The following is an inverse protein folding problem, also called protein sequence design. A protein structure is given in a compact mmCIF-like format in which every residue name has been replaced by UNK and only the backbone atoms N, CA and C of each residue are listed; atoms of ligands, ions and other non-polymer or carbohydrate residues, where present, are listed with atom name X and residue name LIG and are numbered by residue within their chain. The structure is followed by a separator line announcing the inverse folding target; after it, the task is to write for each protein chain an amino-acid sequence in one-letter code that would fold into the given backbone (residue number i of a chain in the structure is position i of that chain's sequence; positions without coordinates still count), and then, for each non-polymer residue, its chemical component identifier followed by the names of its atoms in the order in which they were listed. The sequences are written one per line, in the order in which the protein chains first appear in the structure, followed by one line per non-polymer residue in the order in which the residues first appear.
data_IF_306670044194
#
_entry.id   IF_306670044194
#
_cell.length_a   1.000
_cell.length_b   1.000
_cell.length_c   1.000
_cell.angle_alpha   90.00
_cell.angle_beta   90.00
_cell.angle_gamma   90.00
#
_symmetry.space_group_name_H-M   'P 1'
#
loop_
_entity.id
_entity.type
_entity.pdbx_description
1 polymer ?
#
# COMPACT_ATOMS: atom_id res chain seq x y z
N UNK A 1 -1.57 -11.44 57.06
CA UNK A 1 -2.48 -10.60 56.37
C UNK A 1 -2.40 -10.53 54.82
N UNK A 2 -1.13 -10.22 54.85
CA UNK A 2 -0.22 -9.20 53.22
C UNK A 2 -0.22 -10.66 52.25
N UNK A 3 -0.08 -11.60 52.75
CA UNK A 3 -0.12 -12.74 52.03
C UNK A 3 -1.06 -12.93 50.93
N UNK A 4 -2.44 -13.01 51.76
CA UNK A 4 -3.77 -13.38 51.60
C UNK A 4 -4.11 -12.07 50.52
N UNK A 5 -4.06 -10.54 50.92
CA UNK A 5 -3.89 -9.23 49.63
C UNK A 5 -3.50 -9.49 48.86
N UNK A 6 -2.25 -9.90 48.60
CA UNK A 6 -1.77 -9.96 47.45
C UNK A 6 -1.86 -11.34 46.30
N UNK A 7 -2.36 -12.07 47.17
CA UNK A 7 -2.89 -13.37 46.50
C UNK A 7 -4.48 -12.96 45.90
N UNK A 8 -5.47 -12.21 46.50
CA UNK A 8 -6.26 -11.60 46.08
C UNK A 8 -6.21 -10.80 44.97
N UNK A 9 -5.18 -10.03 45.06
CA UNK A 9 -5.02 -8.77 44.80
C UNK A 9 -4.96 -9.00 42.89
N UNK A 10 -3.80 -10.11 42.99
CA UNK A 10 -3.18 -11.42 41.43
C UNK A 10 -4.32 -12.16 41.06
N UNK A 11 -5.32 -12.56 41.67
CA UNK A 11 -6.59 -13.06 40.73
C UNK A 11 -7.39 -12.21 40.49
N UNK A 12 -7.48 -11.24 41.36
CA UNK A 12 -8.26 -10.26 40.78
C UNK A 12 -7.36 -9.47 39.06
N UNK A 13 -6.10 -9.68 39.18
CA UNK A 13 -5.79 -9.03 37.80
C UNK A 13 -6.17 -9.96 36.44
N UNK A 14 -5.42 -11.20 37.23
CA UNK A 14 -5.82 -12.25 36.32
C UNK A 14 -7.44 -12.39 35.77
N UNK A 15 -7.97 -12.66 36.74
CA UNK A 15 -9.76 -12.68 36.17
C UNK A 15 -9.75 -11.03 35.31
N UNK A 16 -10.08 -9.89 35.42
CA UNK A 16 -9.79 -9.08 34.53
C UNK A 16 -8.76 -8.88 33.09
N UNK A 17 -7.72 -9.78 33.15
CA UNK A 17 -7.27 -9.93 31.95
C UNK A 17 -7.91 -10.94 30.92
N UNK A 18 -7.83 -12.17 31.83
CA UNK A 18 -9.07 -13.00 31.07
C UNK A 18 -10.50 -12.74 30.69
N UNK A 19 -11.09 -11.85 31.27
CA UNK A 19 -12.47 -10.99 30.74
C UNK A 19 -12.15 -10.37 29.43
N UNK A 20 -10.91 -9.23 29.81
CA UNK A 20 -10.75 -8.38 28.33
C UNK A 20 -9.84 -8.81 27.39
N UNK A 21 -9.01 -10.85 27.54
CA UNK A 21 -8.97 -11.40 26.43
C UNK A 21 -10.53 -11.82 25.68
N UNK A 22 -11.30 -12.66 26.46
CA UNK A 22 -12.35 -13.12 26.32
C UNK A 22 -13.37 -12.02 25.31
N UNK A 23 -13.75 -10.54 26.07
CA UNK A 23 -14.09 -9.94 25.32
C UNK A 23 -13.13 -9.65 23.63
N UNK A 24 -11.67 -9.43 23.39
CA UNK A 24 -10.96 -9.47 22.49
C UNK A 24 -11.24 -10.59 21.45
N UNK A 25 -11.60 -11.14 21.90
CA UNK A 25 -11.16 -12.72 21.28
C UNK A 25 -12.65 -12.75 20.64
N UNK A 26 -13.64 -12.83 21.78
CA UNK A 26 -15.19 -12.61 20.94
C UNK A 26 -15.83 -11.64 19.89
N UNK A 27 -15.13 -10.65 20.15
CA UNK A 27 -15.34 -9.57 19.46
C UNK A 27 -14.51 -9.32 18.25
N UNK A 28 -13.31 -9.51 18.33
CA UNK A 28 -12.46 -9.77 17.28
C UNK A 28 -12.35 -8.53 16.09
N UNK A 29 -11.99 -7.38 16.62
CA UNK A 29 -12.36 -6.04 16.37
C UNK A 29 -11.47 -6.07 14.78
N UNK A 30 -9.91 -6.64 14.89
CA UNK A 30 -9.18 -6.88 13.40
C UNK A 30 -9.37 -7.77 12.78
N UNK A 31 -10.82 -8.74 13.51
CA UNK A 31 -11.35 -9.92 11.92
C UNK A 31 -9.97 -11.10 12.06
N UNK A 32 -9.16 -11.40 13.41
CA UNK A 32 -7.97 -11.91 13.36
C UNK A 32 -8.30 -14.03 12.54
N UNK A 33 -9.37 -13.91 13.38
CA UNK A 33 -10.12 -15.50 13.79
C UNK A 33 -11.28 -15.68 12.95
N UNK A 34 -11.76 -14.79 12.45
CA UNK A 34 -12.94 -14.89 11.44
C UNK A 34 -13.74 -13.33 10.78
N UNK A 35 -14.16 -13.49 10.07
CA UNK A 35 -14.71 -12.76 9.46
C UNK A 35 -16.29 -12.12 10.78
N UNK A 36 -16.64 -10.99 10.95
CA UNK A 36 -17.74 -10.82 11.72
C UNK A 36 -19.14 -11.12 11.17
N UNK A 37 -19.79 -11.69 11.98
CA UNK A 37 -21.47 -11.74 11.45
C UNK A 37 -22.48 -11.41 12.49
N UNK A 38 -22.04 -10.53 13.43
CA UNK A 38 -22.66 -9.86 14.57
C UNK A 38 -22.93 -8.54 14.22
N UNK A 39 -21.99 -7.95 13.53
CA UNK A 39 -21.85 -6.54 13.31
C UNK A 39 -21.25 -6.55 12.18
N UNK A 40 -21.25 -4.95 11.37
CA UNK A 40 -20.35 -4.79 10.08
C UNK A 40 -19.47 -4.74 10.31
N UNK A 41 -18.49 -4.98 9.43
CA UNK A 41 -16.94 -5.39 9.73
C UNK A 41 -16.49 -3.71 9.35
N UNK A 42 -15.64 -3.66 10.73
CA UNK A 42 -15.25 -2.40 10.93
C UNK A 42 -13.17 -2.58 10.26
N UNK A 43 -12.95 -1.35 8.86
CA UNK A 43 -11.71 -1.67 8.04
C UNK A 43 -11.44 -0.04 8.84
N UNK A 44 -10.37 -0.46 9.83
CA UNK A 44 -9.23 0.59 10.35
C UNK A 44 -8.31 1.37 9.93
N UNK A 45 -8.36 2.61 8.91
CA UNK A 45 -7.09 2.77 8.26
C UNK A 45 -5.55 2.74 9.14
N UNK A 46 -5.41 3.33 9.95
CA UNK A 46 -4.34 3.15 11.31
C UNK A 46 -4.17 1.74 11.29
N UNK A 47 -4.72 0.84 11.27
CA UNK A 47 -4.84 -0.47 11.67
C UNK A 47 -4.54 -1.58 10.63
N UNK A 48 -4.40 -1.27 9.43
CA UNK A 48 -4.19 -1.84 8.28
C UNK A 48 -2.83 -2.91 8.31
N UNK A 49 -1.72 -2.63 8.80
CA UNK A 49 -0.81 -3.61 9.33
C UNK A 49 -1.30 -4.68 9.93
N UNK A 50 -2.44 -4.61 11.12
CA UNK A 50 -3.04 -5.72 12.17
C UNK A 50 -4.27 -6.09 11.46
N UNK A 51 -5.01 -5.38 10.27
CA UNK A 51 -6.04 -6.56 10.00
C UNK A 51 -5.83 -6.91 8.59
N UNK A 52 -4.55 -7.07 8.09
CA UNK A 52 -4.88 -7.75 6.56
C UNK A 52 -4.52 -8.77 6.73
N UNK A 53 -3.58 -9.62 7.93
CA UNK A 53 -3.23 -10.85 8.08
C UNK A 53 -4.74 -11.82 8.56
N UNK A 54 -5.33 -11.33 9.04
CA UNK A 54 -6.97 -11.59 9.54
C UNK A 54 -7.53 -11.86 8.43
N UNK A 55 -7.44 -10.65 7.30
CA UNK A 55 -8.45 -10.36 6.29
C UNK A 55 -8.02 -11.83 5.25
N UNK A 56 -6.46 -11.68 5.23
CA UNK A 56 -5.94 -12.66 3.87
C UNK A 56 -6.27 -14.35 4.36
N UNK A 57 -6.66 -14.56 5.74
CA UNK A 57 -6.66 -15.86 6.35
C UNK A 57 -8.67 -15.94 6.19
N UNK A 58 -9.33 -15.37 6.63
CA UNK A 58 -10.80 -15.38 7.22
C UNK A 58 -11.63 -14.69 5.69
N UNK A 59 -10.92 -13.96 4.76
CA UNK A 59 -12.00 -13.66 3.53
C UNK A 59 -11.73 -14.62 2.49
N UNK A 60 -12.93 -14.78 1.56
CA UNK A 60 -12.90 -15.80 0.60
C UNK A 60 -12.17 -14.63 -1.21
N UNK A 61 -11.27 -14.72 -1.43
CA UNK A 61 -10.62 -13.80 -2.32
C UNK A 61 -10.33 -14.94 -3.13
N UNK A 62 -9.41 -14.46 -4.63
CA UNK A 62 -9.16 -15.42 -5.78
C UNK A 62 -7.93 -14.70 -6.02
N UNK A 63 -7.94 -13.06 -6.07
CA UNK A 63 -7.06 -11.86 -6.30
C UNK A 63 -6.85 -10.56 -4.99
N UNK A 64 -5.67 -10.36 -4.97
CA UNK A 64 -5.16 -9.14 -3.76
C UNK A 64 -4.58 -8.24 -4.85
N UNK A 65 -4.93 -7.44 -4.27
CA UNK A 65 -4.28 -5.92 -4.71
C UNK A 65 -3.72 -5.60 -3.08
N UNK A 66 -1.69 -5.97 -3.36
CA UNK A 66 -0.98 -5.53 -2.62
C UNK A 66 -0.40 -4.07 -3.10
N UNK A 67 -0.45 -3.28 -2.37
CA UNK A 67 -0.09 -2.20 -2.69
C UNK A 67 0.55 -0.68 -1.16
N UNK A 68 1.29 0.00 -1.47
CA UNK A 68 0.98 1.22 -0.50
C UNK A 68 0.40 2.01 -0.97
N UNK A 69 -0.05 3.21 -0.54
CA UNK A 69 -1.07 4.08 -0.72
C UNK A 69 -1.49 4.28 -2.36
N UNK A 70 -0.94 4.14 -3.20
CA UNK A 70 -0.99 4.52 -4.59
C UNK A 70 -2.60 3.29 -5.15
N UNK A 71 -2.60 2.13 -4.76
CA UNK A 71 -3.75 1.34 -4.72
C UNK A 71 -4.86 1.67 -4.14
N UNK A 72 -4.75 2.25 -2.65
CA UNK A 72 -5.76 2.21 -1.59
C UNK A 72 -7.25 2.40 -2.10
N UNK A 73 -7.05 3.48 -3.37
CA UNK A 73 -8.45 3.86 -3.78
C UNK A 73 -8.98 3.21 -4.73
N UNK A 74 -8.32 1.70 -4.92
CA UNK A 74 -8.60 0.89 -6.17
C UNK A 74 -9.74 -0.23 -5.29
N UNK A 75 -11.34 0.10 -6.13
CA UNK A 75 -11.88 -1.28 -5.10
C UNK A 75 -12.18 -2.58 -6.12
N UNK A 76 -12.56 -3.30 -5.11
CA UNK A 76 -12.27 -5.13 -5.15
C UNK A 76 -12.97 -4.95 -6.55
N UNK A 77 -13.79 -4.71 -6.58
CA UNK A 77 -15.35 -5.05 -8.05
C UNK A 77 -14.92 -4.00 -9.41
N UNK A 78 -14.49 -3.26 -9.11
CA UNK A 78 -13.69 -2.46 -10.16
C UNK A 78 -12.76 -3.23 -11.10
N UNK A 79 -12.02 -3.65 -10.03
CA UNK A 79 -11.03 -4.55 -10.70
C UNK A 79 -11.80 -6.10 -11.25
N UNK A 80 -12.83 -6.67 -10.75
CA UNK A 80 -13.66 -7.64 -10.68
C UNK A 80 -13.73 -7.44 -12.30
N UNK A 81 -14.74 -6.10 -12.15
CA UNK A 81 -15.47 -5.93 -13.60
C UNK A 81 -14.41 -5.91 -14.70
N UNK A 82 -13.27 -4.87 -14.89
CA UNK A 82 -12.06 -4.91 -15.99
C UNK A 82 -11.20 -6.26 -16.06
N UNK A 83 -10.99 -7.16 -15.23
CA UNK A 83 -10.46 -8.23 -15.37
C UNK A 83 -11.43 -9.18 -15.66
N UNK A 84 -12.94 -8.86 -16.13
CA UNK A 84 -13.71 -9.90 -16.59
C UNK A 84 -14.26 -11.28 -15.70
N UNK A 85 -13.42 -11.61 -14.68
CA UNK A 85 -13.77 -12.49 -13.44
C UNK A 85 -12.83 -12.21 -12.37
N UNK A 86 -13.05 -13.35 -11.48
CA UNK A 86 -12.87 -13.16 -10.19
C UNK A 86 -13.21 -12.74 -8.59
N UNK A 87 -12.97 -12.34 -7.76
CA UNK A 87 -12.85 -11.76 -6.48
C UNK A 87 -11.97 -11.07 -5.83
N UNK A 88 -12.05 -9.76 -5.92
CA UNK A 88 -10.72 -8.79 -5.50
C UNK A 88 -10.99 -8.57 -4.04
N UNK A 89 -9.55 -8.86 -3.30
CA UNK A 89 -9.40 -7.78 -1.67
C UNK A 89 -8.79 -7.00 -2.18
N UNK A 90 -8.52 -5.78 -1.84
CA UNK A 90 -7.26 -4.57 -1.45
C UNK A 90 -6.63 -5.09 0.18
N UNK A 91 -5.94 -5.40 0.12
CA UNK A 91 -4.69 -5.69 0.97
C UNK A 91 -3.62 -4.93 1.66
N UNK A 92 -3.75 -3.35 0.54
CA UNK A 92 -2.69 -2.44 0.71
C UNK A 92 -2.90 -1.89 1.98
N UNK A 93 -1.21 -1.15 2.38
CA UNK A 93 -1.30 -0.50 3.60
C UNK A 93 -0.28 0.33 3.40
N UNK A 94 -0.17 1.98 4.16
CA UNK A 94 0.69 3.53 3.81
C UNK A 94 1.59 3.23 4.16
N UNK A 95 2.69 3.35 3.10
CA UNK A 95 3.92 3.24 3.62
C UNK A 95 4.64 1.59 3.61
N UNK A 96 3.91 1.58 3.19
CA UNK A 96 4.28 -0.90 2.96
C UNK A 96 5.85 -0.53 2.25
N UNK A 97 6.62 -1.36 2.62
CA UNK A 97 7.82 -1.64 2.61
C UNK A 97 7.98 -3.05 1.89
N UNK A 98 8.80 -3.56 1.22
CA UNK A 98 9.01 -5.03 0.63
C UNK A 98 8.88 -6.14 1.20
N UNK A 99 10.09 -5.69 2.80
CA UNK A 99 9.85 -7.28 3.40
C UNK A 99 8.39 -7.17 4.15
N UNK A 100 7.36 -6.00 4.49
CA UNK A 100 6.23 -5.92 4.58
C UNK A 100 5.13 -6.75 4.08
N UNK A 101 5.43 -6.04 2.56
CA UNK A 101 4.57 -7.14 1.28
C UNK A 101 5.29 -8.59 1.39
N UNK A 102 5.95 -9.25 1.41
CA UNK A 102 6.79 -10.19 1.59
C UNK A 102 5.93 -10.76 2.70
N UNK A 103 5.72 -10.41 3.66
CA UNK A 103 4.72 -10.82 4.85
C UNK A 103 3.69 -11.36 4.85
N UNK A 104 2.61 -10.07 4.42
CA UNK A 104 1.49 -10.44 3.43
C UNK A 104 1.31 -11.18 2.84
N UNK A 105 2.09 -11.40 1.70
CA UNK A 105 1.91 -12.05 0.50
C UNK A 105 2.74 -13.99 0.90
N UNK A 106 3.26 -13.92 2.09
CA UNK A 106 3.53 -15.53 2.42
C UNK A 106 2.30 -15.81 3.37
N UNK A 107 1.61 -15.05 4.04
CA UNK A 107 0.39 -15.45 4.56
C UNK A 107 -1.09 -15.36 3.57
N UNK A 108 -1.06 -14.72 2.61
CA UNK A 108 -1.74 -14.84 1.51
C UNK A 108 -1.81 -15.91 0.68
N UNK A 109 -0.78 -16.39 0.15
CA UNK A 109 -0.53 -17.31 -0.77
C UNK A 109 -0.71 -19.64 0.15
N UNK A 110 -0.12 -18.78 1.24
CA UNK A 110 -0.14 -20.22 2.44
C UNK A 110 -1.73 -21.14 2.20
N UNK A 111 -2.45 -20.43 1.57
CA UNK A 111 -3.50 -21.31 1.56
C UNK A 111 -3.77 -21.45 -0.06
N UNK A 112 -3.44 -21.60 -1.01
CA UNK A 112 -3.42 -21.60 -2.39
C UNK A 112 -4.67 -20.94 -3.27
N UNK A 113 -5.62 -20.13 -2.52
CA UNK A 113 -6.22 -19.71 -2.84
C UNK A 113 -6.31 -18.47 -3.97
N UNK A 114 -5.61 -17.65 -3.48
CA UNK A 114 -4.98 -16.71 -4.15
C UNK A 114 -4.46 -17.21 -5.31
N UNK A 115 -4.97 -16.63 -7.01
CA UNK A 115 -4.10 -16.71 -8.41
C UNK A 115 -3.90 -15.53 -9.00
N UNK A 116 -4.00 -14.49 -8.59
CA UNK A 116 -3.15 -13.55 -9.27
C UNK A 116 -3.14 -12.20 -8.19
N UNK A 117 -2.39 -11.66 -8.25
CA UNK A 117 -1.61 -10.69 -7.32
C UNK A 117 -1.04 -9.25 -7.80
N UNK A 118 -1.85 -8.24 -7.52
CA UNK A 118 -1.34 -6.62 -8.12
C UNK A 118 -0.62 -6.08 -7.24
N UNK A 119 -0.01 -6.15 -7.57
CA UNK A 119 1.07 -5.42 -7.14
C UNK A 119 2.13 -4.39 -7.70
N UNK A 120 1.76 -3.14 -6.37
CA UNK A 120 2.52 -1.99 -6.85
C UNK A 120 4.23 -1.69 -6.48
N UNK A 121 4.77 -1.24 -7.77
CA UNK A 121 6.03 -1.31 -7.38
C UNK A 121 7.09 0.52 -7.26
N UNK A 122 7.42 0.81 -5.92
CA UNK A 122 7.43 1.72 -5.56
C UNK A 122 8.93 1.99 -5.04
N UNK A 123 9.98 2.74 -5.53
CA UNK A 123 11.22 3.13 -5.25
C UNK A 123 11.17 2.70 -3.87
N UNK A 124 10.74 3.76 -2.67
CA UNK A 124 10.59 3.46 -1.48
C UNK A 124 10.63 1.85 -0.88
N UNK A 125 9.73 1.45 -1.41
CA UNK A 125 9.50 0.23 -0.68
C UNK A 125 10.61 -0.92 -0.27
N UNK A 126 11.54 -0.41 -1.22
CA UNK A 126 13.61 -1.19 -1.56
C UNK A 126 14.37 -0.55 -1.25
N UNK A 127 13.93 0.88 -0.27
CA UNK A 127 15.01 1.27 0.38
C UNK A 127 15.48 1.07 1.44
N UNK A 128 16.82 1.06 1.84
CA UNK A 128 17.34 0.58 3.47
C UNK A 128 17.94 -0.65 3.60
N UNK A 129 17.37 -0.98 4.57
CA UNK A 129 17.41 -2.33 4.69
C UNK A 129 16.39 -3.19 4.49
N UNK A 130 16.93 -4.40 3.98
CA UNK A 130 15.75 -4.94 3.66
C UNK A 130 14.71 -5.71 3.88
N UNK A 131 15.08 -5.71 5.87
CA UNK A 131 13.89 -6.03 6.98
C UNK A 131 12.84 -5.08 7.32
N UNK A 132 13.07 -3.76 6.84
CA UNK A 132 12.94 -2.56 7.18
C UNK A 132 11.47 -2.74 7.22
N UNK A 133 11.01 -2.37 8.36
CA UNK A 133 9.33 -1.86 8.42
C UNK A 133 9.05 -0.78 8.02
N UNK A 134 7.48 -0.32 8.17
CA UNK A 134 6.81 1.29 7.54
C UNK A 134 6.82 1.91 8.79
N UNK A 135 6.82 2.87 9.14
CA UNK A 135 6.69 3.83 10.13
C UNK A 135 5.45 4.40 10.02
N UNK A 136 4.54 4.64 11.26
CA UNK A 136 4.95 4.91 12.58
C UNK A 136 5.33 3.36 13.68
N UNK A 137 4.32 2.28 12.41
CA UNK A 137 4.40 1.05 13.64
C UNK A 137 4.95 0.03 13.18
N UNK A 138 5.86 -0.72 14.24
CA UNK A 138 6.10 -1.90 13.53
C UNK A 138 4.89 -2.86 13.09
N UNK A 139 5.32 -3.88 12.26
CA UNK A 139 4.60 -4.92 11.47
C UNK A 139 4.45 -5.96 12.77
N UNK A 140 3.11 -6.12 13.01
CA UNK A 140 3.10 -6.86 14.14
C UNK A 140 3.38 -8.58 13.64
N UNK A 141 4.38 -9.30 13.60
CA UNK A 141 4.90 -10.30 13.02
C UNK A 141 4.55 -11.70 13.64
N UNK A 142 3.81 -11.69 14.98
CA UNK A 142 2.92 -12.40 15.42
C UNK A 142 1.35 -12.83 15.05
N UNK A 143 0.92 -11.84 13.62
CA UNK A 143 -0.42 -12.28 13.19
C UNK A 143 0.24 -12.21 11.67
N UNK A 144 1.48 -12.46 11.49
CA UNK A 144 1.56 -13.34 10.00
C UNK A 144 1.74 -14.36 9.91
N UNK A 145 2.12 -15.45 11.12
CA UNK A 145 2.43 -16.18 11.13
C UNK A 145 0.76 -17.70 10.98
N UNK A 146 1.19 -18.82 11.42
CA UNK A 146 0.19 -20.06 11.72
C UNK A 146 -0.44 -19.88 12.77
N UNK A 147 0.76 -19.86 13.60
CA UNK A 147 0.22 -19.90 14.92
C UNK A 147 -0.28 -18.97 15.71
N UNK A 148 -1.61 -19.24 16.06
CA UNK A 148 -2.63 -18.47 17.01
C UNK A 148 -2.44 -18.53 18.76
N UNK A 149 -1.39 -19.12 19.11
CA UNK A 149 -1.15 -19.37 20.53
C UNK A 149 0.23 -18.01 21.08
N UNK A 150 0.45 -17.69 19.94
CA UNK A 150 1.38 -16.05 20.04
C UNK A 150 0.46 -15.24 20.06
N UNK A 151 -0.90 -15.25 19.47
CA UNK A 151 -1.89 -13.75 19.69
C UNK A 151 -1.83 -13.44 21.21
N UNK A 152 -1.58 -14.02 21.81
CA UNK A 152 -1.62 -12.72 23.09
C UNK A 152 -1.44 -11.15 23.05
N UNK A 153 -0.23 -10.94 22.12
CA UNK A 153 -0.06 -9.69 22.53
C UNK A 153 -1.90 -8.98 21.76
N UNK A 154 -2.29 -9.22 20.98
CA UNK A 154 -3.44 -9.12 20.25
C UNK A 154 -4.32 -9.11 21.06
N UNK A 155 -4.80 -10.14 22.00
CA UNK A 155 -5.86 -11.09 22.52
C UNK A 155 -5.89 -10.12 23.79
N UNK A 156 -5.13 -9.46 24.46
CA UNK A 156 -4.92 -8.35 25.30
C UNK A 156 -4.57 -7.63 25.89
N UNK A 157 -4.57 -7.15 24.15
CA UNK A 157 -4.35 -5.41 23.88
C UNK A 157 -5.35 -4.41 24.48
N UNK A 158 -5.04 -3.43 25.25
CA UNK A 158 -5.67 -2.21 25.56
C UNK A 158 -6.56 -1.37 24.02
N UNK A 159 -5.44 -1.79 23.33
CA UNK A 159 -6.08 -1.08 21.70
C UNK A 159 -7.07 -1.31 21.05
N UNK A 160 -7.20 -3.18 21.41
CA UNK A 160 -8.16 -4.19 20.89
C UNK A 160 -9.27 -4.07 21.89
N UNK A 161 -9.00 -3.79 23.34
CA UNK A 161 -10.18 -3.69 23.83
C UNK A 161 -11.09 -2.55 23.69
N UNK A 162 -10.18 -1.49 23.56
CA UNK A 162 -10.99 -0.09 23.33
C UNK A 162 -11.97 -0.41 21.80
N UNK A 163 -11.16 -0.74 20.82
CA UNK A 163 -11.93 -1.18 19.87
C UNK A 163 -13.75 -1.89 20.11
N UNK A 164 -13.19 -3.22 20.72
CA UNK A 164 -13.91 -4.25 20.74
C UNK A 164 -15.22 -3.40 21.68
N UNK A 165 -14.98 -2.35 22.77
CA UNK A 165 -15.67 -1.88 23.53
C UNK A 165 -16.96 -1.37 22.44
N UNK A 166 -15.98 -0.10 21.37
CA UNK A 166 -17.03 0.72 20.68
C UNK A 166 -17.79 -0.10 19.89
N UNK A 167 -17.54 -1.48 19.59
CA UNK A 167 -18.36 -2.00 19.00
C UNK A 167 -19.31 -2.48 19.24
N UNK A 168 -19.37 -3.11 20.53
CA UNK A 168 -20.28 -3.49 21.39
C UNK A 168 -21.30 -2.75 22.12
N UNK A 169 -20.61 -1.45 22.15
CA UNK A 169 -21.94 -0.14 22.52
C UNK A 169 -22.23 0.55 21.59
N UNK A 170 -21.80 0.19 19.92
CA UNK A 170 -22.38 0.65 19.16
C UNK A 170 -22.08 2.04 18.84
N UNK A 171 -20.79 2.29 18.82
CA UNK A 171 -20.46 3.60 19.15
C UNK A 171 -19.52 3.96 17.94
N UNK A 172 -19.63 4.88 16.98
CA UNK A 172 -19.41 5.49 15.78
C UNK A 172 -17.63 5.85 16.30
N UNK A 173 -16.77 5.77 15.47
CA UNK A 173 -15.59 6.20 15.34
C UNK A 173 -15.16 7.07 14.23
N UNK A 174 -13.90 7.49 13.99
CA UNK A 174 -13.41 8.45 12.63
C UNK A 174 -12.55 7.42 12.32
N UNK A 175 -12.23 7.28 11.18
CA UNK A 175 -11.05 6.57 10.17
C UNK A 175 -10.98 5.02 10.59
N UNK A 176 -12.40 4.14 10.01
CA UNK A 176 -12.81 3.32 9.52
C UNK A 176 -14.05 3.30 8.69
N UNK A 177 -14.22 2.21 8.12
CA UNK A 177 -14.79 1.84 6.95
C UNK A 177 -15.87 0.66 7.22
N UNK A 178 -16.71 0.47 6.76
CA UNK A 178 -17.78 -0.74 6.65
C UNK A 178 -17.90 -1.29 5.61
N UNK A 179 -17.18 -0.67 4.55
CA UNK A 179 -16.96 -1.40 3.01
C UNK A 179 -16.12 -2.28 2.31
N UNK A 180 -16.35 -4.06 2.39
CA UNK A 180 -15.14 -4.53 2.40
C UNK A 180 -14.46 -4.51 0.81
N UNK A 181 -15.56 -3.68 -0.17
CA UNK A 181 -14.91 -3.83 -1.50
C UNK A 181 -14.04 -2.68 -1.55
N UNK A 182 -14.07 -1.13 -0.62
CA UNK A 182 -12.87 0.06 -0.48
C UNK A 182 -12.58 0.01 1.17
N UNK A 183 -11.90 -0.97 1.57
CA UNK A 183 -11.85 -1.15 2.74
C UNK A 183 -10.82 0.45 3.29
N UNK A 184 -9.87 0.66 2.23
CA UNK A 184 -8.92 1.57 2.42
C UNK A 184 -9.05 2.90 1.78
N UNK A 185 -10.43 3.15 1.36
CA UNK A 185 -10.27 4.15 0.18
C UNK A 185 -10.22 5.89 1.19
N UNK A 186 -9.38 6.27 1.18
CA UNK A 186 -9.15 7.57 1.33
C UNK A 186 -9.32 9.01 0.49
N UNK A 187 -9.77 8.91 -1.02
CA UNK A 187 -10.14 9.74 -2.02
C UNK A 187 -11.53 10.65 -2.11
N UNK A 188 -12.52 10.26 -0.94
CA UNK A 188 -13.48 11.37 -0.99
C UNK A 188 -13.04 12.28 0.49
N UNK A 189 -12.03 12.35 0.99
CA UNK A 189 -11.13 13.22 1.94
C UNK A 189 -10.39 13.59 1.32
N UNK A 190 -9.68 13.90 0.19
CA UNK A 190 -8.52 13.96 -0.07
C UNK A 190 -8.91 15.37 -1.29
N UNK A 191 -8.39 15.85 -1.55
CA UNK A 191 -8.26 17.30 -2.35
C UNK A 191 -7.51 17.10 -3.58
N UNK A 192 -7.79 16.85 -4.92
CA UNK A 192 -7.26 16.74 -5.93
C UNK A 192 -6.80 18.06 -6.44
N UNK A 193 -5.71 19.02 -6.82
CA UNK A 193 -5.48 19.96 -7.29
C UNK A 193 -4.43 20.46 -7.46
N UNK A 194 -4.01 21.26 -8.78
CA UNK A 194 -2.34 21.67 -8.50
C UNK A 194 -2.50 22.78 -7.04
N UNK A 195 -3.61 23.34 -6.49
CA UNK A 195 -3.29 23.94 -5.16
C UNK A 195 -2.83 23.28 -3.97
N UNK A 196 -3.47 21.56 -3.93
CA UNK A 196 -3.26 20.18 -3.09
C UNK A 196 -1.92 20.38 -3.15
N UNK A 197 -1.46 19.97 -4.67
CA UNK A 197 -0.12 19.70 -4.91
C UNK A 197 0.79 20.44 -4.04
N UNK A 198 0.72 22.00 -4.37
CA UNK A 198 1.74 23.08 -4.26
C UNK A 198 1.53 23.31 -2.67
N UNK A 199 0.23 22.60 -1.85
CA UNK A 199 0.66 22.67 -0.67
C UNK A 199 1.42 21.61 0.08
N UNK A 200 1.38 20.90 -0.20
CA UNK A 200 2.47 19.45 0.00
C UNK A 200 4.03 19.58 -0.44
N UNK A 201 4.03 20.55 -1.17
CA UNK A 201 5.06 20.73 -2.05
C UNK A 201 6.16 21.70 -0.95
N UNK A 202 6.42 20.88 0.08
CA UNK A 202 7.31 21.84 0.91
C UNK A 202 8.90 21.76 0.29
N UNK A 203 9.60 22.34 -0.48
CA UNK A 203 10.99 22.03 -1.10
C UNK A 203 11.68 22.41 -0.35
N UNK A 204 11.91 23.68 1.01
CA UNK A 204 12.59 23.14 1.93
C UNK A 204 12.89 22.48 3.09
N UNK A 205 11.49 21.32 2.97
CA UNK A 205 11.44 20.50 4.36
C UNK A 205 11.34 19.15 3.58
N UNK A 206 11.51 18.67 2.62
CA UNK A 206 11.73 17.43 2.48
C UNK A 206 12.29 16.66 2.83
N UNK A 207 13.54 17.03 2.77
CA UNK A 207 15.03 16.67 3.31
C UNK A 207 14.60 16.04 5.10
N UNK A 208 13.59 17.13 6.01
CA UNK A 208 13.61 17.02 7.01
C UNK A 208 12.08 16.27 7.78
N UNK A 209 10.88 16.33 6.98
CA UNK A 209 10.05 15.14 7.35
C UNK A 209 10.13 13.94 7.49
N UNK A 210 10.77 13.42 5.71
CA UNK A 210 11.26 12.36 6.16
C UNK A 210 12.71 11.58 6.11
N UNK A 211 13.23 11.43 7.05
CA UNK A 211 14.62 10.87 6.76
C UNK A 211 14.50 9.43 5.56
N UNK A 212 14.14 9.77 4.01
CA UNK A 212 14.36 8.97 3.42
C UNK A 212 15.33 8.17 3.45
N UNK A 213 14.90 6.54 3.74
CA UNK A 213 16.18 5.83 3.75
C UNK A 213 17.39 5.82 2.71
N UNK A 214 18.53 5.60 3.18
CA UNK A 214 19.63 5.16 1.96
C UNK A 214 18.96 4.82 0.57
N UNK A 215 18.84 5.39 -0.84
CA UNK A 215 19.16 4.71 -1.66
C UNK A 215 19.56 4.89 -2.35
N UNK A 216 20.62 3.83 -1.90
CA UNK A 216 21.43 2.96 -2.41
C UNK A 216 21.46 1.65 -3.74
N UNK A 217 21.71 1.76 -4.81
CA UNK A 217 21.46 0.92 -5.94
C UNK A 217 21.10 -0.61 -5.31
N UNK A 218 22.69 -0.99 -4.73
CA UNK A 218 22.95 -2.18 -4.49
C UNK A 218 22.12 -2.90 -2.68
N UNK A 219 21.59 -1.49 -1.62
CA UNK A 219 20.68 -1.85 -1.00
C UNK A 219 19.07 -2.28 -1.54
N UNK A 220 18.98 -1.32 -2.10
CA UNK A 220 17.59 -1.41 -3.33
C UNK A 220 17.54 -2.78 -3.61
N UNK A 221 18.58 -3.57 -4.72
CA UNK A 221 18.75 -5.10 -5.33
C UNK A 221 18.75 -5.87 -4.06
N UNK A 222 19.18 -5.16 -2.86
CA UNK A 222 19.13 -6.91 -1.99
C UNK A 222 17.97 -7.35 -1.84
N UNK A 223 17.27 -5.69 -1.46
CA UNK A 223 16.21 -5.77 -1.08
C UNK A 223 14.99 -6.73 -1.75
N UNK A 224 15.10 -6.20 -2.96
CA UNK A 224 14.45 -6.67 -4.11
C UNK A 224 14.75 -8.22 -3.90
N UNK A 225 15.57 -8.89 -4.30
CA UNK A 225 16.51 -10.06 -3.88
C UNK A 225 15.47 -10.85 -3.01
N UNK A 226 15.79 -10.21 -1.93
CA UNK A 226 15.27 -11.19 -1.34
C UNK A 226 13.57 -10.83 -0.56
N UNK A 227 13.47 -10.06 -0.78
CA UNK A 227 11.77 -9.72 -0.44
C UNK A 227 10.67 -10.07 -2.11
N UNK A 228 10.85 -9.83 -3.42
CA UNK A 228 10.18 -10.14 -4.11
C UNK A 228 10.64 -10.96 -4.59
N UNK A 229 11.97 -11.35 -5.46
CA UNK A 229 12.03 -12.20 -6.26
C UNK A 229 11.89 -14.09 -5.86
N UNK A 230 11.39 -14.28 -4.38
CA UNK A 230 11.51 -15.74 -3.78
C UNK A 230 9.60 -15.62 -4.67
N UNK A 231 8.94 -14.96 -4.36
CA UNK A 231 7.39 -14.66 -3.99
C UNK A 231 7.22 -15.37 -5.74
N UNK A 232 7.71 -14.62 -6.84
CA UNK A 232 7.47 -15.18 -7.89
C UNK A 232 7.92 -16.43 -8.39
N UNK A 233 8.96 -17.29 -7.66
CA UNK A 233 10.10 -18.00 -8.21
C UNK A 233 9.09 -19.28 -7.44
N UNK A 234 8.93 -19.10 -6.38
CA UNK A 234 8.33 -20.03 -5.29
C UNK A 234 6.93 -20.60 -5.33
N UNK A 235 5.81 -19.40 -6.47
CA UNK A 235 4.53 -19.50 -6.34
C UNK A 235 4.30 -19.64 -7.93
N UNK A 236 4.70 -20.53 -8.74
CA UNK A 236 4.97 -20.79 -10.31
C UNK A 236 3.14 -20.47 -10.52
N UNK A 237 1.98 -21.00 -10.07
CA UNK A 237 0.71 -21.41 -10.61
C UNK A 237 0.32 -19.93 -10.24
N UNK A 238 0.66 -18.64 -9.09
CA UNK A 238 0.02 -17.61 -9.32
C UNK A 238 0.57 -16.63 -10.36
N UNK A 239 -0.24 -15.64 -10.77
CA UNK A 239 0.32 -14.41 -11.50
C UNK A 239 0.99 -13.57 -10.87
N UNK A 240 1.69 -12.36 -11.08
CA UNK A 240 2.11 -11.73 -10.42
C UNK A 240 2.23 -10.54 -11.77
N UNK A 241 1.20 -9.68 -11.23
CA UNK A 241 1.53 -7.98 -12.09
C UNK A 241 1.66 -6.82 -11.27
N UNK A 242 2.89 -6.73 -11.84
CA UNK A 242 3.29 -5.67 -11.40
C UNK A 242 3.65 -4.41 -12.02
N UNK A 243 3.12 -3.47 -11.24
CA UNK A 243 2.38 -2.24 -11.38
C UNK A 243 3.37 -0.77 -10.93
N UNK A 244 4.00 0.10 -11.52
CA UNK A 244 4.46 1.16 -11.81
C UNK A 244 3.64 2.30 -11.87
N UNK A 245 3.04 2.56 -10.55
CA UNK A 245 2.15 3.74 -10.71
C UNK A 245 2.69 4.89 -11.23
N UNK A 246 1.57 5.72 -12.42
CA UNK A 246 1.82 7.16 -12.47
C UNK A 246 2.47 8.21 -11.63
N UNK A 247 3.68 8.11 -11.18
CA UNK A 247 3.83 9.47 -10.38
C UNK A 247 3.80 11.15 -11.27
N UNK A 248 3.78 12.18 -10.43
CA UNK A 248 3.36 13.41 -11.18
C UNK A 248 5.03 13.31 -11.95
N UNK A 249 5.38 14.13 -13.05
CA UNK A 249 6.21 14.37 -13.44
C UNK A 249 7.38 15.76 -12.51
N UNK A 250 6.77 15.86 -11.29
CA UNK A 250 7.53 16.66 -10.38
C UNK A 250 8.38 15.91 -9.37
N UNK A 251 8.12 14.19 -9.33
CA UNK A 251 8.66 13.62 -8.81
C UNK A 251 9.68 12.84 -9.67
N UNK A 252 9.93 12.96 -10.79
CA UNK A 252 11.38 12.91 -11.70
C UNK A 252 12.23 14.16 -11.80
N UNK A 253 11.40 15.66 -11.51
CA UNK A 253 12.29 16.58 -11.39
C UNK A 253 12.88 16.57 -9.82
N UNK A 254 12.55 15.65 -9.08
CA UNK A 254 12.96 15.86 -7.75
C UNK A 254 14.34 14.69 -7.40
N UNK A 255 14.06 13.83 -8.30
CA UNK A 255 14.97 12.45 -8.29
C UNK A 255 15.62 13.27 -8.86
N UNK A 256 16.18 13.79 -9.97
CA UNK A 256 17.38 15.06 -10.63
C UNK A 256 17.90 16.00 -9.75
N UNK A 257 17.05 16.46 -8.83
CA UNK A 257 17.70 17.89 -7.57
C UNK A 257 18.44 16.54 -7.00
N UNK A 258 17.89 15.91 -6.53
CA UNK A 258 18.31 14.47 -5.46
C UNK A 258 19.42 13.35 -6.11
N UNK A 259 20.08 14.11 -7.00
CA UNK A 259 21.25 12.90 -7.99
C UNK A 259 20.07 11.31 -7.71
N UNK A 260 19.20 11.18 -7.69
CA UNK A 260 18.59 10.06 -7.31
C UNK A 260 18.22 9.55 -9.20
N UNK A 261 17.77 10.23 -9.92
CA UNK A 261 17.64 9.86 -11.21
C UNK A 261 17.83 8.64 -11.42
N UNK A 262 19.23 8.61 -12.56
CA UNK A 262 19.76 7.79 -12.72
C UNK A 262 19.79 6.08 -12.27
N UNK A 263 20.19 6.13 -10.84
CA UNK A 263 19.90 5.22 -9.83
C UNK A 263 18.26 4.40 -9.80
N UNK A 264 17.42 5.54 -9.91
CA UNK A 264 16.33 4.82 -9.89
C UNK A 264 15.91 3.89 -11.59
N UNK A 265 16.64 4.87 -12.40
CA UNK A 265 16.18 4.32 -13.82
C UNK A 265 16.85 2.76 -13.98
N UNK A 266 18.33 2.82 -13.32
CA UNK A 266 19.16 1.26 -13.02
C UNK A 266 18.61 0.29 -12.30
N UNK A 267 17.85 0.94 -10.94
CA UNK A 267 17.27 -0.24 -10.23
C UNK A 267 15.70 -0.50 -11.04
N UNK A 268 14.91 0.37 -11.51
CA UNK A 268 13.89 -0.17 -12.80
C UNK A 268 14.44 -0.82 -13.82
N UNK A 269 15.54 -0.87 -14.26
CA UNK A 269 16.17 -1.79 -15.65
C UNK A 269 16.41 -2.96 -14.58
N UNK A 270 17.03 -3.09 -14.08
CA UNK A 270 17.54 -4.52 -13.44
C UNK A 270 16.32 -5.33 -12.32
N UNK A 271 15.38 -4.41 -12.50
CA UNK A 271 13.99 -4.93 -12.03
C UNK A 271 13.27 -6.09 -12.86
N UNK A 272 13.08 -5.29 -14.11
CA UNK A 272 12.27 -5.83 -15.26
C UNK A 272 13.95 -7.17 -15.75
N UNK A 273 14.51 -6.82 -15.96
CA UNK A 273 14.99 -7.84 -16.38
C UNK A 273 15.33 -9.35 -15.29
N UNK A 274 15.15 -9.34 -14.27
CA UNK A 274 15.60 -9.84 -13.06
C UNK A 274 13.65 -10.80 -13.34
N UNK A 275 12.50 -9.89 -13.40
CA UNK A 275 11.42 -10.43 -12.92
C UNK A 275 10.77 -11.22 -14.43
N UNK A 276 11.59 -10.81 -15.69
CA UNK A 276 11.53 -11.40 -16.79
C UNK A 276 11.67 -12.92 -16.91
N UNK A 277 12.39 -13.21 -16.35
CA UNK A 277 12.30 -14.75 -16.18
C UNK A 277 11.64 -15.45 -15.83
N UNK A 278 10.57 -14.80 -15.00
CA UNK A 278 9.51 -15.52 -14.30
C UNK A 278 8.38 -15.73 -15.31
N UNK A 279 7.77 -16.87 -16.10
CA UNK A 279 6.55 -16.90 -16.88
C UNK A 279 5.32 -16.34 -16.37
N UNK A 280 4.94 -16.31 -15.10
CA UNK A 280 3.90 -16.20 -13.97
C UNK A 280 4.03 -14.39 -13.96
N UNK A 281 4.82 -13.71 -14.21
CA UNK A 281 4.89 -12.28 -13.99
C UNK A 281 4.53 -11.42 -14.79
N UNK A 282 4.42 -10.25 -15.01
CA UNK A 282 3.56 -9.26 -16.12
C UNK A 282 3.81 -8.03 -14.88
N UNK A 283 4.57 -6.93 -15.86
CA UNK A 283 4.99 -5.53 -15.57
C UNK A 283 4.48 -4.40 -16.09
N UNK A 284 3.39 -3.75 -15.41
CA UNK A 284 2.69 -2.71 -16.41
C UNK A 284 3.61 -1.07 -15.53
N UNK A 285 3.49 -0.26 -16.54
CA UNK A 285 4.38 1.02 -16.11
C UNK A 285 3.27 2.29 -16.79
N UNK A 286 2.96 2.92 -16.02
CA UNK A 286 2.32 4.21 -16.27
C UNK A 286 3.14 5.67 -16.20
N UNK A 287 4.73 5.40 -15.96
CA UNK A 287 5.28 6.50 -15.09
C UNK A 287 5.51 7.53 -16.84
N UNK A 288 5.48 7.09 -17.84
CA UNK A 288 5.50 7.63 -19.68
C UNK A 288 3.85 8.25 -19.81
N UNK A 289 2.92 8.09 -19.08
CA UNK A 289 1.89 8.55 -19.42
C UNK A 289 1.32 10.18 -19.19
N UNK A 290 2.19 10.96 -20.06
CA UNK A 290 2.20 12.22 -19.93
C UNK A 290 0.82 12.98 -20.18
N UNK A 291 0.00 12.45 -20.47
CA UNK A 291 -1.29 12.60 -20.26
C UNK A 291 -1.57 12.70 -19.18
N UNK A 292 -1.56 11.60 -18.09
CA UNK A 292 -1.40 11.93 -16.83
C UNK A 292 -0.69 12.50 -15.84
N UNK A 293 0.73 12.00 -15.76
CA UNK A 293 1.88 12.87 -15.09
C UNK A 293 2.21 14.32 -15.06
N UNK A 294 1.42 15.01 -16.26
CA UNK A 294 1.43 16.45 -16.59
C UNK A 294 -0.06 16.81 -15.78
N UNK A 295 -1.05 16.36 -15.69
CA UNK A 295 -2.00 16.65 -15.11
C UNK A 295 -2.22 16.73 -13.96
N UNK A 296 -1.71 17.97 -13.09
CA UNK A 296 -1.68 18.36 -11.70
C UNK A 296 -2.91 18.48 -10.89
N UNK A 297 -3.97 18.53 -11.95
CA UNK A 297 -5.41 18.60 -11.18
C UNK A 297 -5.90 17.47 -10.97
N UNK A 298 -5.59 16.14 -11.31
CA UNK A 298 -5.81 14.91 -10.97
C UNK A 298 -4.96 14.32 -9.95
N UNK A 299 -3.77 14.80 -8.94
CA UNK A 299 -3.17 15.13 -7.92
C UNK A 299 -2.91 15.33 -6.56
N UNK A 300 -3.26 14.94 -5.76
CA UNK A 300 -2.93 15.72 -4.32
C UNK A 300 -1.48 15.92 -3.81
N UNK A 301 -0.45 15.58 -4.07
CA UNK A 301 0.42 15.42 -4.04
C UNK A 301 1.47 15.29 -5.19
N UNK A 302 2.59 15.32 -5.01
CA UNK A 302 4.01 14.60 -6.12
C UNK A 302 3.58 13.22 -6.62
N UNK A 303 2.99 12.35 -5.44
CA UNK A 303 2.69 10.63 -5.41
C UNK A 303 1.61 10.57 -5.96
N UNK A 304 0.48 11.14 -5.01
CA UNK A 304 -0.97 10.74 -5.38
C UNK A 304 -1.78 11.38 -5.71
N UNK A 305 -2.18 10.29 -6.77
CA UNK A 305 -3.57 10.31 -7.97
C UNK A 305 -4.83 10.11 -7.56
N UNK A 306 -5.67 10.69 -7.93
CA UNK A 306 -7.40 11.02 -7.97
C UNK A 306 -7.72 9.53 -8.05
N UNK A 307 -8.88 9.08 -7.99
CA UNK A 307 -9.64 8.03 -7.86
C UNK A 307 -9.97 7.45 -9.64
N UNK A 308 -9.76 8.62 -10.08
CA UNK A 308 -10.17 8.72 -12.28
C UNK A 308 -8.87 8.30 -12.58
N UNK A 309 -7.86 8.44 -12.25
CA UNK A 309 -7.14 7.81 -12.43
C UNK A 309 -6.28 6.56 -11.88
N UNK A 310 -6.94 6.00 -10.49
CA UNK A 310 -6.67 4.69 -10.16
C UNK A 310 -7.64 3.88 -11.10
N UNK A 311 -9.16 4.45 -11.50
CA UNK A 311 -9.95 3.51 -12.59
C UNK A 311 -9.47 3.23 -14.22
N UNK A 312 -8.89 4.28 -14.21
CA UNK A 312 -8.26 4.21 -15.38
C UNK A 312 -7.41 3.20 -15.72
N UNK A 313 -6.27 3.32 -14.49
CA UNK A 313 -5.05 2.02 -14.66
C UNK A 313 -5.26 0.90 -14.43
N UNK A 314 -6.88 0.55 -13.55
CA UNK A 314 -7.01 -0.24 -13.73
C UNK A 314 -7.28 -1.21 -15.20
N UNK A 315 -8.25 -0.22 -15.82
CA UNK A 315 -8.79 -0.47 -17.26
C UNK A 315 -7.51 -0.81 -18.27
N UNK A 316 -6.55 0.09 -17.94
CA UNK A 316 -5.19 -0.02 -18.97
C UNK A 316 -4.43 -1.57 -18.54
N UNK A 317 -4.56 -1.72 -17.19
CA UNK A 317 -4.21 -3.23 -16.93
C UNK A 317 -4.89 -4.54 -17.53
N UNK A 318 -6.07 -4.39 -17.14
CA UNK A 318 -6.91 -5.75 -17.84
C UNK A 318 -6.53 -5.55 -19.19
N UNK A 319 -6.33 -4.32 -19.97
CA UNK A 319 -6.74 -4.48 -21.56
C UNK A 319 -4.96 -4.79 -21.83
N UNK A 320 -4.19 -5.55 -21.27
CA UNK A 320 -2.25 -5.83 -21.01
C UNK A 320 -2.12 -4.49 -21.44
N UNK A 321 -1.95 -3.49 -21.32
CA UNK A 321 -1.85 -2.24 -21.84
C UNK A 321 -0.30 -1.53 -21.06
N UNK A 322 0.45 -0.60 -21.50
CA UNK A 322 1.90 -0.34 -21.22
C UNK A 322 2.78 -1.58 -20.20
N UNK A 323 2.89 -2.22 -21.40
CA UNK A 323 3.79 -3.34 -20.94
C UNK A 323 5.35 -2.89 -20.75
N UNK A 324 5.85 -3.34 -20.00
CA UNK A 324 7.43 -3.33 -19.46
C UNK A 324 7.99 -4.41 -19.79
N UNK A 325 9.09 -4.48 -20.38
CA UNK A 325 9.45 -5.44 -20.61
C UNK A 325 11.18 -5.69 -20.65
N UNK A 326 12.02 -6.73 -21.14
CA UNK A 326 13.32 -6.19 -21.15
C UNK A 326 13.97 -5.53 -22.82
N UNK A 327 12.84 -5.91 -23.55
CA UNK A 327 13.16 -5.08 -25.04
C UNK A 327 12.83 -3.92 -25.09
N UNK A 328 12.31 -3.22 -24.19
CA UNK A 328 11.91 -1.95 -24.07
C UNK A 328 11.76 -0.78 -23.00
N UNK A 329 12.49 -1.78 -21.94
CA UNK A 329 12.89 -1.15 -20.71
C UNK A 329 13.96 0.19 -20.66
N UNK A 330 14.97 -0.48 -21.57
CA UNK A 330 15.99 1.23 -22.18
C UNK A 330 15.43 2.26 -22.95
N UNK A 331 14.76 2.26 -23.53
CA UNK A 331 13.89 3.27 -24.39
C UNK A 331 13.21 4.01 -23.38
N UNK A 332 12.14 3.15 -22.67
CA UNK A 332 11.32 3.69 -21.33
C UNK A 332 12.51 4.53 -20.31
N UNK A 333 13.43 4.23 -20.21
CA UNK A 333 13.77 4.92 -19.21
C UNK A 333 15.12 5.90 -19.71
N UNK A 334 15.26 6.07 -20.96
CA UNK A 334 15.85 7.20 -21.82
C UNK A 334 14.78 8.31 -21.85
N UNK A 335 13.72 8.17 -22.47
CA UNK A 335 12.54 8.89 -22.30
C UNK A 335 12.04 9.94 -20.81
N UNK A 336 11.90 8.92 -19.90
CA UNK A 336 11.79 8.94 -18.52
C UNK A 336 13.02 9.92 -17.85
N UNK A 337 13.82 9.87 -18.49
CA UNK A 337 15.18 10.59 -18.36
C UNK A 337 15.52 11.59 -18.78
N UNK A 338 14.85 11.81 -20.03
CA UNK A 338 15.00 12.79 -20.78
C UNK A 338 13.53 14.19 -20.19
N UNK A 339 12.70 13.59 -19.83
CA UNK A 339 11.39 13.89 -19.19
C UNK A 339 11.69 14.49 -18.12
N UNK A 340 12.67 13.91 -16.72
CA UNK A 340 13.44 14.06 -15.53
C UNK A 340 14.36 15.64 -15.80
N UNK A 341 15.20 15.54 -16.87
CA UNK A 341 16.03 16.78 -16.83
C UNK A 341 15.36 17.47 -17.32
N UNK A 342 14.40 17.45 -18.39
CA UNK A 342 13.45 18.89 -19.23
C UNK A 342 12.99 19.18 -17.73
N UNK A 343 12.02 18.76 -16.97
CA UNK A 343 11.23 19.35 -15.97
C UNK A 343 11.84 20.44 -14.99
N UNK A 344 10.94 21.44 -14.98
CA UNK A 344 11.07 23.03 -14.21
C UNK A 344 9.84 22.43 -13.31
N UNK A 345 9.95 22.50 -12.04
CA UNK A 345 8.79 22.45 -11.06
C UNK A 345 8.29 24.00 -11.00
N UNK A 346 9.16 24.88 -10.81
CA UNK A 346 8.37 26.39 -10.97
C UNK A 346 7.48 26.47 -12.22
N UNK A 347 7.89 26.10 -13.59
CA UNK A 347 7.07 26.63 -14.50
C UNK A 347 6.22 25.80 -14.69
N UNK A 348 6.73 24.44 -14.16
CA UNK A 348 5.30 23.79 -14.71
C UNK A 348 4.18 23.78 -13.61
N UNK A 349 4.24 23.74 -12.50
CA UNK A 349 3.03 24.51 -11.56
C UNK A 349 2.65 25.79 -11.38
N UNK A 350 3.69 26.70 -12.57
CA UNK A 350 3.01 28.29 -12.74
C UNK A 350 1.80 28.11 -14.13
N UNK A 351 2.28 27.30 -15.00
CA UNK A 351 2.11 26.83 -16.12
C UNK A 351 0.26 26.18 -15.37
N UNK A 352 0.33 25.28 -15.11
CA UNK A 352 -0.95 25.15 -14.30
C UNK A 352 -1.92 25.18 -13.83
N UNK A 353 -1.08 26.66 -13.04
CA UNK A 353 -2.23 27.64 -12.20
C UNK A 353 -2.55 28.53 -13.22
N UNK A 354 -2.26 28.87 -14.17
CA UNK A 354 -2.29 30.05 -15.16
C UNK A 354 -3.84 29.22 -16.15
N UNK A 355 -3.45 27.98 -16.48
CA UNK A 355 -4.39 26.95 -17.12
C UNK A 355 -5.89 26.94 -16.66
N UNK A 356 -5.86 27.32 -15.54
CA UNK A 356 -7.07 26.88 -14.32
C UNK A 356 -7.77 28.05 -14.63
N UNK A 357 -7.32 29.78 -14.60
CA UNK A 357 -7.53 30.84 -14.00
C UNK A 357 -8.05 31.41 -15.34
N UNK A 358 -7.87 30.15 -17.10
CA UNK A 358 -8.45 30.71 -17.90
C UNK A 358 -9.80 29.38 -18.56
N UNK A 359 -10.11 28.86 -17.20
CA UNK A 359 -11.17 27.92 -17.55
C UNK A 359 -12.34 27.99 -16.24
N UNK A 360 -12.19 29.21 -15.69
CA UNK A 360 -13.24 29.37 -15.04
C UNK A 360 -14.30 30.49 -15.62
N UNK A 361 -15.50 30.24 -15.94
CA UNK A 361 -16.57 30.54 -16.34
C UNK A 361 -16.58 32.11 -15.70
N UNK A 362 -16.29 33.42 -16.73
CA UNK A 362 -16.55 34.61 -16.09
C UNK A 362 -18.20 34.70 -15.76
N UNK A 363 -18.75 34.78 -14.57
CA UNK A 363 -20.24 35.08 -14.59
C UNK A 363 -20.47 36.42 -14.48
#
# INVERSE_FOLDING_TARGET
MPTRFIRNSLLGALMLLAIAGAINYRVDPFQQYRVPTDYAPRFYYSFQRHENPGIARNYDFDRAIVSSSFLENVSGSEVDKAFGSGKTFNLSFSALTAYEARKLLESVLAHGRVKEVVYNVDFNMFAGDPRRTGIPDPLPLYLYDRWRWNDYPYVLSIATLRKSANILLGRREVGYREDSDNPWYWGDTAEFSVKSVVAHLDFKDLNKRFKQPNRALDAMMKSFEENLVPLARDHPDTKFVFVWPPYSILVWADFRQRNQLDLSLEFRKRFVHAMARYPNVRIHDFQERTDWITHLEDYRDMYHFSPKISSALVKEIAADRERLTPQNVGERNRKLREMGMAADPEKIIAHALAAKSTSSPAY
#
